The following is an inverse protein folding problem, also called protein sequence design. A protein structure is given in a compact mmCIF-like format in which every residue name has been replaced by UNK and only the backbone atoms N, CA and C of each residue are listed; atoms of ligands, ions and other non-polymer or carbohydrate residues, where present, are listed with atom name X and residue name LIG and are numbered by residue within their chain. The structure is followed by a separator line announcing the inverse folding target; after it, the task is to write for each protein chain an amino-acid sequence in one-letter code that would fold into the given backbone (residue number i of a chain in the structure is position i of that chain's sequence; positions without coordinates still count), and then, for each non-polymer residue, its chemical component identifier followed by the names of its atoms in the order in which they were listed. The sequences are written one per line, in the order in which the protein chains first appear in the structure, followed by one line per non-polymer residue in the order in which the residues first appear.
data_IF_865462647751
#
_entry.id   IF_865462647751
#
_cell.length_a   1.000
_cell.length_b   1.000
_cell.length_c   1.000
_cell.angle_alpha   90.00
_cell.angle_beta   90.00
_cell.angle_gamma   90.00
#
_symmetry.space_group_name_H-M   'P 1'
#
loop_
_entity.id
_entity.type
_entity.pdbx_description
1 polymer ?
#
# COMPACT_ATOMS: atom_id res chain seq x y z
N UNK A 1 0.20 44.94 5.34
CA UNK A 1 -0.33 44.65 5.07
C UNK A 1 0.22 44.21 3.50
N UNK A 2 1.00 44.69 2.87
CA UNK A 2 1.55 44.81 1.76
C UNK A 2 2.66 43.17 2.15
N UNK A 3 3.23 43.10 3.45
CA UNK A 3 4.00 42.35 3.95
C UNK A 3 3.46 41.12 4.03
N UNK A 4 2.01 40.91 4.17
CA UNK A 4 1.31 39.80 4.37
C UNK A 4 1.21 39.21 2.83
N UNK A 5 0.75 39.90 2.03
CA UNK A 5 0.96 39.45 0.72
C UNK A 5 1.97 38.84 0.52
N UNK A 6 2.90 39.01 0.57
CA UNK A 6 4.41 38.53 0.24
C UNK A 6 4.53 37.51 0.73
N UNK A 7 4.22 37.37 1.92
CA UNK A 7 4.28 36.17 2.68
C UNK A 7 3.40 34.58 2.37
N UNK A 8 1.95 35.17 2.18
CA UNK A 8 1.22 34.48 1.52
C UNK A 8 1.81 34.04 -0.01
N UNK A 9 2.36 34.41 -0.93
CA UNK A 9 2.79 34.28 -2.19
C UNK A 9 4.02 33.01 -1.94
N UNK A 10 5.06 33.22 -1.24
CA UNK A 10 6.15 32.55 -0.64
C UNK A 10 5.37 31.47 0.02
N UNK A 11 4.76 30.99 0.38
CA UNK A 11 3.89 30.06 0.65
C UNK A 11 3.29 29.22 -0.32
N UNK A 12 2.72 30.12 -0.90
CA UNK A 12 2.13 29.06 -2.25
C UNK A 12 3.13 28.23 -3.14
N UNK A 13 4.17 29.17 -3.31
CA UNK A 13 5.11 28.79 -4.18
C UNK A 13 6.07 26.81 -3.40
N UNK A 14 6.35 27.33 -2.14
CA UNK A 14 6.64 26.01 -1.26
C UNK A 14 5.90 24.99 -1.28
N UNK A 15 4.45 25.51 -1.60
CA UNK A 15 3.85 24.36 -1.27
C UNK A 15 3.46 23.88 -3.06
N UNK A 16 3.25 24.37 -3.62
CA UNK A 16 3.50 23.79 -5.12
C UNK A 16 4.73 23.04 -5.37
N UNK A 17 5.67 23.17 -4.92
CA UNK A 17 7.15 22.63 -5.50
C UNK A 17 7.31 21.24 -4.48
N UNK A 18 6.30 21.06 -3.26
CA UNK A 18 5.67 19.59 -2.75
C UNK A 18 5.24 19.05 -3.41
N UNK A 19 4.00 19.70 -3.79
CA UNK A 19 3.23 18.51 -4.75
C UNK A 19 3.92 18.12 -5.96
N UNK A 20 4.95 18.95 -6.71
CA UNK A 20 5.42 18.66 -7.84
C UNK A 20 6.33 16.77 -7.75
N UNK A 21 7.13 17.25 -6.26
CA UNK A 21 7.15 15.42 -6.35
C UNK A 21 6.75 14.43 -5.39
N UNK A 22 5.34 14.86 -5.06
CA UNK A 22 4.55 13.65 -4.89
C UNK A 22 3.86 12.79 -5.84
N UNK A 23 3.97 11.70 -6.15
CA UNK A 23 3.25 10.49 -6.79
C UNK A 23 1.86 10.27 -6.49
N UNK A 24 1.03 10.78 -7.39
CA UNK A 24 -0.13 10.45 -6.76
C UNK A 24 -0.58 9.26 -6.64
N UNK A 25 -1.35 8.57 -5.66
CA UNK A 25 -1.53 7.10 -5.82
C UNK A 25 -0.39 6.66 -5.09
N UNK A 26 0.97 6.86 -5.11
CA UNK A 26 1.65 6.12 -4.13
C UNK A 26 1.82 6.25 -2.74
N UNK A 27 1.84 5.05 -2.09
CA UNK A 27 1.98 4.57 -0.90
C UNK A 27 2.90 3.76 -0.08
N UNK A 28 3.19 3.97 0.88
CA UNK A 28 4.06 2.78 2.02
C UNK A 28 3.26 1.99 2.89
N UNK A 29 3.65 0.90 3.02
CA UNK A 29 3.13 -0.37 4.07
C UNK A 29 4.07 -0.74 4.70
N UNK A 30 3.32 -0.09 5.80
CA UNK A 30 3.81 -0.01 7.62
C UNK A 30 3.73 -1.47 8.11
N UNK A 31 4.21 -2.56 8.40
CA UNK A 31 4.16 -3.49 8.89
C UNK A 31 3.96 -3.23 10.40
N UNK A 32 3.16 -2.98 11.59
CA UNK A 32 2.61 -3.44 12.35
C UNK A 32 3.07 -4.77 13.45
N UNK A 33 3.21 -4.40 14.77
CA UNK A 33 3.18 -6.13 15.32
C UNK A 33 1.58 -6.56 15.77
N UNK A 34 1.17 -7.57 15.49
CA UNK A 34 0.05 -7.99 15.77
C UNK A 34 0.44 -9.28 17.30
N UNK A 35 -0.41 -10.12 16.64
CA UNK A 35 -0.58 -10.87 17.90
C UNK A 35 -1.25 -12.14 18.13
N UNK A 36 -0.02 -13.32 17.92
CA UNK A 36 -0.28 -14.20 18.03
C UNK A 36 -0.83 -14.57 16.39
N UNK A 37 -1.86 -15.14 16.22
CA UNK A 37 -2.39 -15.72 14.60
C UNK A 37 -2.76 -14.11 13.57
N UNK A 38 -2.52 -13.02 14.25
CA UNK A 38 -2.61 -11.84 14.24
C UNK A 38 -1.52 -10.96 12.89
N UNK A 39 -1.88 -10.49 11.77
CA UNK A 39 -1.18 -9.69 11.23
C UNK A 39 -1.58 -8.39 11.30
N UNK A 40 -0.88 -7.56 11.21
CA UNK A 40 -1.14 -5.78 11.21
C UNK A 40 -0.34 -4.85 10.76
N UNK A 41 -0.98 -4.33 9.72
CA UNK A 41 -0.49 -2.91 8.56
C UNK A 41 -0.72 -2.00 8.42
N UNK A 42 -0.36 -0.98 8.11
CA UNK A 42 -0.65 0.64 7.80
C UNK A 42 -0.28 0.81 6.63
N UNK A 43 -1.40 1.72 5.47
CA UNK A 43 -1.14 2.32 4.29
C UNK A 43 -0.96 3.74 4.65
N UNK A 44 -0.30 4.39 4.54
CA UNK A 44 -0.64 5.94 4.88
C UNK A 44 -0.70 6.61 3.07
N UNK A 45 -1.86 7.35 3.06
CA UNK A 45 -1.48 8.24 2.23
C UNK A 45 -2.39 7.77 0.83
N UNK A 46 -3.29 6.67 1.20
CA UNK A 46 -3.52 6.03 -0.14
C UNK A 46 -5.07 5.97 0.26
N UNK A 47 -5.95 6.12 -0.48
CA UNK A 47 -7.53 6.14 -0.34
C UNK A 47 -7.93 4.79 -0.43
N UNK A 48 -7.74 4.30 -1.43
CA UNK A 48 -8.07 3.21 -2.17
C UNK A 48 -6.98 1.69 -3.11
N UNK A 49 -7.02 0.80 -2.17
CA UNK A 49 -6.44 -0.19 -2.80
C UNK A 49 -6.88 -1.62 -2.71
N UNK A 50 -6.31 -2.64 -3.63
CA UNK A 50 -7.08 -4.20 -3.36
C UNK A 50 -5.64 -4.64 -2.76
N UNK A 51 -6.70 -5.29 -1.29
CA UNK A 51 -5.62 -6.15 -0.80
C UNK A 51 -5.62 -7.57 -0.91
N UNK A 52 -4.99 -8.21 -1.54
CA UNK A 52 -4.92 -9.93 -1.43
C UNK A 52 -3.61 -10.65 -0.43
N UNK A 53 -4.39 -11.90 -0.76
CA UNK A 53 -3.46 -13.04 0.28
C UNK A 53 -3.80 -14.18 -0.04
N UNK A 54 -2.47 -14.64 -0.68
CA UNK A 54 -2.16 -15.64 -2.10
C UNK A 54 -1.48 -17.03 -0.72
N UNK A 55 -1.60 -18.30 -1.28
CA UNK A 55 -0.64 -19.13 -0.70
C UNK A 55 -0.11 -19.89 -1.42
N UNK A 56 1.21 -20.19 -0.80
CA UNK A 56 2.51 -20.82 -1.75
C UNK A 56 2.15 -20.93 -3.14
N UNK A 57 1.67 -21.13 -3.75
CA UNK A 57 0.97 -21.94 -4.65
C UNK A 57 0.72 -21.00 -5.85
N UNK A 58 0.59 -19.75 -4.96
CA UNK A 58 -0.13 -18.57 -5.93
C UNK A 58 -1.28 -18.56 -5.99
N UNK A 59 -1.96 -19.45 -5.16
CA UNK A 59 -3.75 -19.16 -5.13
C UNK A 59 -4.00 -18.56 -4.53
N UNK A 60 -5.17 -17.64 -5.03
CA UNK A 60 -6.03 -17.04 -4.21
C UNK A 60 -6.93 -16.98 -2.90
N UNK A 61 -6.15 -16.43 -1.97
CA UNK A 61 -7.12 -16.98 -0.74
C UNK A 61 -8.05 -16.16 -0.13
N UNK A 62 -7.85 -14.66 -0.48
CA UNK A 62 -8.72 -13.52 -0.11
C UNK A 62 -8.06 -12.21 -0.08
N UNK A 63 -9.18 -11.92 -1.56
CA UNK A 63 -8.80 -10.16 -1.61
C UNK A 63 -9.75 -9.40 -0.76
N UNK A 64 -9.95 -8.18 -0.74
CA UNK A 64 -10.68 -7.00 -0.72
C UNK A 64 -10.29 -5.90 -1.32
N UNK A 65 -10.82 -4.61 -1.36
CA UNK A 65 -10.99 -3.54 -1.75
C UNK A 65 -11.32 -2.31 -0.77
N UNK A 66 -9.88 -2.01 0.05
CA UNK A 66 -9.79 -1.26 0.72
C UNK A 66 -10.15 -0.15 0.88
N UNK A 67 -10.77 0.97 1.47
CA UNK A 67 -11.01 2.41 1.24
C UNK A 67 -10.61 2.94 2.70
N UNK A 68 -10.69 4.20 2.68
CA UNK A 68 -9.88 4.94 3.70
C UNK A 68 -9.70 6.79 3.14
N UNK A 69 -9.80 7.37 4.40
CA UNK A 69 -9.83 8.72 4.04
C UNK A 69 -8.40 9.33 4.30
N UNK A 70 -7.19 8.87 4.98
CA UNK A 70 -6.24 9.05 5.35
C UNK A 70 -5.51 7.91 5.18
N UNK A 71 -5.79 7.12 4.90
CA UNK A 71 -4.71 5.95 5.16
C UNK A 71 -5.86 4.72 5.52
N UNK A 72 -4.86 3.82 5.83
CA UNK A 72 -6.16 2.04 5.73
C UNK A 72 -4.98 1.42 6.67
N UNK A 73 -5.77 0.85 7.90
CA UNK A 73 -5.20 -0.05 8.56
C UNK A 73 -6.28 -1.05 8.92
N UNK A 74 -5.07 -2.86 9.32
CA UNK A 74 -5.85 -3.50 8.81
C UNK A 74 -5.34 -4.66 10.23
N UNK A 75 -6.12 -5.13 10.42
CA UNK A 75 -5.29 -6.57 11.48
C UNK A 75 -6.02 -7.46 10.97
N UNK A 76 -5.47 -8.59 10.29
CA UNK A 76 -6.20 -9.73 9.82
C UNK A 76 -5.66 -11.36 11.12
N UNK A 77 -6.91 -11.93 11.41
CA UNK A 77 -6.36 -12.91 12.06
C UNK A 77 -6.63 -14.30 10.96
N UNK A 78 -5.40 -14.79 10.99
CA UNK A 78 -4.78 -16.09 10.25
C UNK A 78 -5.54 -17.22 11.48
N UNK A 79 -6.10 -17.36 11.71
CA UNK A 79 -5.86 -18.45 12.67
C UNK A 79 -6.36 -19.73 12.07
N UNK A 80 -7.49 -19.51 11.55
CA UNK A 80 -7.32 -20.75 10.26
C UNK A 80 -6.91 -21.31 9.01
N UNK A 81 -5.38 -20.36 9.24
CA UNK A 81 -4.94 -20.57 7.86
C UNK A 81 -4.37 -21.77 8.11
N UNK A 82 -3.62 -22.94 7.40
CA UNK A 82 -2.80 -23.78 7.78
C UNK A 82 -1.61 -23.39 8.13
N UNK A 83 -0.54 -23.73 8.22
CA UNK A 83 0.99 -23.32 8.91
C UNK A 83 1.87 -23.59 7.32
N UNK A 84 1.93 -22.93 7.11
CA UNK A 84 2.95 -22.86 5.85
C UNK A 84 3.17 -21.00 5.61
N UNK A 85 3.93 -20.59 4.30
CA UNK A 85 4.04 -19.47 3.70
C UNK A 85 2.85 -18.82 3.00
N UNK A 86 2.63 -17.81 3.21
CA UNK A 86 2.21 -16.82 2.21
C UNK A 86 2.24 -15.49 2.10
N UNK A 87 1.12 -14.88 1.21
CA UNK A 87 2.23 -13.44 0.33
C UNK A 87 0.82 -12.78 0.26
N UNK A 88 0.66 -11.38 1.25
CA UNK A 88 -0.06 -10.28 1.22
C UNK A 88 0.32 -9.29 0.24
N UNK A 89 -0.69 -9.02 -0.28
CA UNK A 89 0.02 -8.62 -1.73
C UNK A 89 -1.14 -7.12 -1.70
N UNK A 90 -0.23 -5.82 -1.84
CA UNK A 90 -1.06 -4.67 -1.62
C UNK A 90 -0.70 -3.73 -3.47
N UNK A 91 -2.15 -3.49 -3.92
CA UNK A 91 -1.72 -3.07 -5.49
C UNK A 91 -2.69 -1.59 -5.31
N UNK A 92 -2.35 -1.28 -5.93
CA UNK A 92 -3.50 0.23 -6.66
C UNK A 92 -2.86 0.24 -8.13
N UNK A 93 -3.54 1.44 -8.93
CA UNK A 93 -3.27 1.59 -10.53
C UNK A 93 -1.34 1.88 -10.32
N UNK A 94 -0.92 2.47 -9.67
CA UNK A 94 0.93 2.91 -9.43
C UNK A 94 1.22 1.51 -9.37
N UNK A 95 1.46 0.95 -8.14
CA UNK A 95 2.20 -0.04 -7.92
C UNK A 95 1.36 -1.61 -7.41
N UNK A 96 2.71 -2.23 -6.83
CA UNK A 96 1.98 -3.70 -6.76
C UNK A 96 3.14 -3.84 -5.59
N UNK A 97 2.86 -4.14 -4.63
CA UNK A 97 3.68 -4.47 -3.11
C UNK A 97 3.95 -6.06 -2.40
N UNK A 98 4.62 -6.42 -2.36
CA UNK A 98 4.09 -8.19 -1.80
C UNK A 98 5.10 -8.45 -0.90
N UNK A 99 4.73 -8.96 0.34
CA UNK A 99 5.42 -9.16 1.42
C UNK A 99 5.20 -10.51 2.49
N UNK A 100 5.79 -11.40 2.94
CA UNK A 100 5.70 -12.19 3.20
C UNK A 100 5.04 -12.43 4.15
N UNK A 101 4.09 -13.89 4.52
CA UNK A 101 3.17 -14.38 5.94
C UNK A 101 4.20 -15.29 6.09
N UNK A 102 4.48 -15.82 7.40
CA UNK A 102 4.68 -16.83 8.14
C UNK A 102 4.05 -17.46 9.31
N UNK A 103 3.15 -18.35 8.68
CA UNK A 103 2.28 -18.64 10.00
C UNK A 103 2.54 -19.91 9.98
N UNK A 104 3.30 -20.49 11.61
CA UNK A 104 3.59 -21.39 12.47
C UNK A 104 2.50 -21.55 13.31
N UNK A 105 2.72 -22.82 14.31
CA UNK A 105 1.39 -23.15 14.88
C UNK A 105 1.30 -22.26 16.19
N UNK A 106 2.18 -21.36 16.49
CA UNK A 106 2.06 -20.37 17.72
C UNK A 106 1.42 -19.03 17.43
N UNK A 107 2.15 -18.54 15.43
CA UNK A 107 1.78 -16.84 15.32
C UNK A 107 1.98 -16.93 13.89
N UNK A 108 1.70 -15.90 13.43
CA UNK A 108 1.61 -15.26 12.05
C UNK A 108 2.61 -14.15 11.99
N UNK A 109 3.60 -14.22 11.15
CA UNK A 109 4.68 -13.19 10.67
C UNK A 109 4.44 -12.70 9.68
N UNK A 110 3.90 -11.48 9.57
CA UNK A 110 3.81 -10.28 8.57
C UNK A 110 5.77 -9.67 8.37
N UNK A 111 6.33 -10.02 7.19
CA UNK A 111 7.78 -9.45 7.24
C UNK A 111 7.92 -7.58 7.14
N UNK A 112 8.49 -7.17 7.59
CA UNK A 112 8.59 -5.83 7.51
C UNK A 112 8.60 -5.25 5.99
N UNK A 113 10.27 -6.42 5.37
CA UNK A 113 10.49 -5.83 3.91
C UNK A 113 9.88 -6.40 3.36
N UNK A 114 9.54 -5.61 1.90
CA UNK A 114 8.75 -5.96 0.71
C UNK A 114 9.60 -7.63 -0.13
N UNK A 115 8.74 -8.16 -0.30
CA UNK A 115 9.78 -9.02 -1.13
C UNK A 115 10.03 -8.61 -2.22
N UNK A 116 8.69 -8.12 -3.01
CA UNK A 116 8.56 -7.37 -4.35
C UNK A 116 8.10 -5.65 -4.25
N UNK A 117 8.34 -5.16 -5.40
CA UNK A 117 7.63 -3.54 -5.45
C UNK A 117 8.11 -3.51 -6.46
N UNK A 118 6.57 -3.32 -7.58
CA UNK A 118 6.51 -2.94 -8.63
C UNK A 118 5.57 -2.23 -8.94
N UNK A 119 6.43 -0.97 -9.81
CA UNK A 119 5.96 -0.03 -10.69
C UNK A 119 5.21 -0.60 -11.56
N UNK A 120 3.65 0.02 -11.89
CA UNK A 120 2.89 -0.35 -13.42
C UNK A 120 3.31 0.62 -14.07
N UNK A 121 3.70 -0.16 -15.74
CA UNK A 121 3.76 1.40 -16.44
C UNK A 121 2.57 1.09 -17.70
N UNK A 122 1.92 -0.04 -16.96
CA UNK A 122 0.56 0.35 -17.99
C UNK A 122 -0.20 1.33 -18.40
N UNK A 123 -0.31 2.67 -16.86
CA UNK A 123 -0.96 3.83 -17.00
C UNK A 123 -0.16 4.15 -18.52
N UNK A 124 0.81 4.40 -18.75
CA UNK A 124 1.57 5.44 -19.82
C UNK A 124 1.18 4.70 -21.13
N UNK A 125 1.10 3.16 -20.90
CA UNK A 125 0.55 2.67 -22.74
C UNK A 125 -0.80 3.08 -22.70
N UNK A 126 -1.93 2.98 -22.09
CA UNK A 126 -2.77 4.10 -22.43
C UNK A 126 -3.14 4.99 -22.96
N UNK A 127 -2.60 6.06 -22.73
CA UNK A 127 -2.38 7.16 -22.65
C UNK A 127 -2.08 7.28 -24.38
N UNK A 128 -0.45 6.15 -24.33
CA UNK A 128 -0.26 6.17 -25.60
C UNK A 128 -1.54 5.86 -26.59
N UNK A 129 -1.95 4.83 -26.23
CA UNK A 129 -2.78 4.32 -26.99
C UNK A 129 -4.07 5.00 -27.37
N UNK A 130 -4.35 6.11 -26.50
CA UNK A 130 -5.33 7.05 -26.43
C UNK A 130 -4.99 8.12 -27.73
N UNK A 131 -4.13 8.15 -27.98
CA UNK A 131 -3.37 9.64 -28.45
C UNK A 131 -3.39 9.14 -29.79
N UNK A 132 -3.48 7.82 -30.55
CA UNK A 132 -3.77 6.90 -31.43
C UNK A 132 -4.56 7.23 -32.63
#
# INVERSE_FOLDING_TARGET
MKTSLKFGLLLVIAMTCRSTYAIDGNFLLNVKKGSGSEIRFSLNDIKKVTISIYDDENNLIYTENAVGEKGILRTYNLDEFPVGTYYLVVENNLKKVRHEIIISEEKSILTTKAISEVYKPALKNEKIVDVN
#
